data_IF_108321251543
#
_entry.id   IF_108321251543
#
_cell.length_a   1.000
_cell.length_b   1.000
_cell.length_c   1.000
_cell.angle_alpha   90.00
_cell.angle_beta   90.00
_cell.angle_gamma   90.00
#
_symmetry.space_group_name_H-M   'P 1'
#
loop_
_entity.id
_entity.type
_entity.pdbx_description
1 polymer ?
#
# COMPACT_ATOMS: atom_id res chain seq x y z
N UNK A 1 -25.36 1.06 -14.19
CA UNK A 1 -26.61 -0.04 -14.66
C UNK A 1 -27.31 0.22 -13.18
N UNK A 2 -28.57 0.69 -12.22
CA UNK A 2 -29.05 0.39 -11.42
C UNK A 2 -29.74 -0.94 -11.36
N UNK A 3 -29.66 -1.70 -10.64
CA UNK A 3 -30.43 -3.12 -10.31
C UNK A 3 -31.50 -3.02 -9.16
N UNK A 4 -32.49 -3.48 -9.25
CA UNK A 4 -33.12 -3.83 -7.91
C UNK A 4 -32.79 -4.19 -7.13
N UNK A 5 -33.05 -4.44 -6.11
CA UNK A 5 -32.74 -5.18 -4.51
C UNK A 5 -32.60 -6.80 -4.71
N UNK A 6 -33.47 -7.30 -5.38
CA UNK A 6 -33.31 -8.73 -5.63
C UNK A 6 -32.82 -8.93 -7.15
N UNK A 7 -32.48 -8.19 -8.07
CA UNK A 7 -31.73 -8.53 -8.95
C UNK A 7 -30.12 -9.09 -8.75
N UNK A 8 -30.34 -10.11 -9.67
CA UNK A 8 -28.85 -11.22 -10.07
C UNK A 8 -27.54 -10.36 -10.31
N UNK A 9 -27.74 -8.65 -10.97
CA UNK A 9 -26.94 -8.08 -11.62
C UNK A 9 -26.29 -8.22 -12.61
N UNK A 10 -25.75 -7.83 -13.18
CA UNK A 10 -25.37 -8.23 -14.54
C UNK A 10 -23.37 -8.69 -14.66
N UNK A 11 -23.24 -9.47 -15.01
CA UNK A 11 -22.02 -10.16 -15.04
C UNK A 11 -20.87 -8.93 -15.65
N UNK A 12 -19.78 -8.95 -14.95
CA UNK A 12 -18.84 -8.14 -15.84
C UNK A 12 -18.36 -8.02 -17.02
N UNK A 13 -17.89 -9.40 -17.23
CA UNK A 13 -18.14 -9.47 -19.10
C UNK A 13 -18.82 -8.72 -19.75
N UNK A 14 -19.97 -8.60 -19.50
CA UNK A 14 -21.30 -8.01 -20.38
C UNK A 14 -20.55 -6.26 -20.51
N UNK A 15 -20.06 -5.65 -19.39
CA UNK A 15 -19.48 -4.31 -19.26
C UNK A 15 -17.94 -4.61 -20.19
N UNK A 16 -17.32 -5.52 -19.91
CA UNK A 16 -16.09 -5.39 -20.79
C UNK A 16 -15.39 -7.25 -21.14
N UNK A 17 -15.52 -6.39 -23.33
CA UNK A 17 -15.22 -7.54 -23.61
C UNK A 17 -13.94 -7.52 -23.78
N UNK A 18 -13.35 -9.25 -23.68
CA UNK A 18 -11.96 -9.24 -23.34
C UNK A 18 -11.81 -9.63 -22.04
N UNK A 19 -12.26 -9.99 -20.65
CA UNK A 19 -12.10 -10.87 -19.87
C UNK A 19 -12.02 -11.97 -20.41
N UNK A 20 -11.06 -12.52 -19.74
CA UNK A 20 -10.61 -14.33 -19.49
C UNK A 20 -11.23 -15.13 -18.73
N UNK A 21 -11.83 -16.56 -18.72
CA UNK A 21 -12.67 -17.38 -17.72
C UNK A 21 -11.35 -17.51 -16.55
N UNK A 22 -11.14 -17.52 -16.08
CA UNK A 22 -9.77 -17.26 -15.78
C UNK A 22 -9.34 -16.03 -14.40
N UNK A 23 -9.78 -14.94 -14.91
CA UNK A 23 -9.40 -13.38 -14.41
C UNK A 23 -10.73 -13.23 -13.39
N UNK A 24 -10.04 -12.72 -12.67
CA UNK A 24 -10.67 -12.05 -11.14
C UNK A 24 -10.89 -10.36 -11.10
N UNK A 25 -11.35 -10.09 -10.57
CA UNK A 25 -11.75 -8.34 -10.35
C UNK A 25 -11.11 -8.89 -8.70
N UNK A 26 -9.71 -7.99 -8.60
CA UNK A 26 -8.96 -7.54 -7.10
C UNK A 26 -9.25 -6.61 -6.94
N UNK A 27 -9.57 -5.36 -7.37
CA UNK A 27 -9.93 -4.20 -6.79
C UNK A 27 -11.17 -3.45 -7.80
N UNK A 28 -11.55 -2.68 -6.65
CA UNK A 28 -12.41 -1.56 -7.24
C UNK A 28 -11.97 -0.22 -7.19
N UNK A 29 -11.80 0.40 -7.79
CA UNK A 29 -11.36 2.26 -7.56
C UNK A 29 -12.71 3.21 -7.95
N UNK A 30 -13.43 3.66 -7.06
CA UNK A 30 -14.05 4.78 -7.31
C UNK A 30 -13.10 6.21 -7.38
N UNK A 31 -13.19 6.65 -8.27
CA UNK A 31 -12.71 7.69 -9.05
C UNK A 31 -13.65 8.91 -9.57
N UNK A 32 -13.15 10.37 -8.89
CA UNK A 32 -13.74 11.28 -8.81
C UNK A 32 -13.82 11.64 -10.52
N UNK A 33 -14.40 11.79 -11.35
CA UNK A 33 -14.65 12.67 -12.95
C UNK A 33 -13.51 13.72 -13.08
N UNK A 34 -13.38 14.40 -11.72
CA UNK A 34 -12.60 15.49 -12.06
C UNK A 34 -11.42 15.25 -11.94
N UNK A 35 -10.71 13.97 -11.00
CA UNK A 35 -9.65 13.55 -11.48
C UNK A 35 -9.36 13.10 -12.99
N UNK A 36 -10.16 12.31 -13.70
CA UNK A 36 -10.05 11.82 -15.14
C UNK A 36 -10.21 12.96 -15.84
N UNK A 37 -10.24 13.93 -15.65
CA UNK A 37 -10.88 15.17 -17.11
C UNK A 37 -9.12 15.95 -16.27
N UNK A 38 -8.66 15.71 -14.67
CA UNK A 38 -7.41 16.48 -15.24
C UNK A 38 -6.46 15.69 -14.44
N UNK A 39 -6.09 14.73 -14.88
CA UNK A 39 -5.07 13.65 -14.56
C UNK A 39 -3.87 14.57 -14.44
N UNK A 40 -3.68 15.93 -14.40
CA UNK A 40 -2.10 15.62 -14.04
C UNK A 40 -1.78 15.89 -12.58
N UNK A 41 -0.49 15.87 -12.14
CA UNK A 41 0.31 14.92 -11.04
C UNK A 41 -0.45 14.17 -9.94
N UNK A 42 -1.32 13.61 -10.50
CA UNK A 42 -2.03 12.15 -10.30
C UNK A 42 -1.76 11.03 -10.66
N UNK A 43 -1.49 9.61 -10.10
CA UNK A 43 -0.84 8.91 -10.24
C UNK A 43 -1.67 7.32 -9.95
N UNK A 44 -1.47 5.97 -10.47
CA UNK A 44 -1.62 5.05 -10.07
C UNK A 44 -0.60 4.11 -9.13
N UNK A 45 -0.72 4.03 -8.03
CA UNK A 45 0.42 3.36 -7.09
C UNK A 45 0.07 1.55 -7.32
N UNK A 46 0.50 0.81 -7.99
CA UNK A 46 0.43 -1.05 -8.15
C UNK A 46 1.25 -1.40 -6.96
N UNK A 47 0.86 -2.45 -6.30
CA UNK A 47 1.46 -3.42 -5.29
C UNK A 47 1.02 -4.97 -5.68
N UNK A 48 2.10 -5.66 -5.90
CA UNK A 48 2.28 -7.40 -6.51
C UNK A 48 2.17 -8.37 -4.89
N UNK A 49 2.08 -9.27 -5.00
CA UNK A 49 1.60 -10.20 -3.81
C UNK A 49 3.35 -10.51 -3.25
N UNK A 50 4.20 -10.40 -4.98
CA UNK A 50 5.87 -10.98 -4.29
C UNK A 50 6.31 -9.73 -4.61
N UNK A 51 6.33 -8.37 -3.88
CA UNK A 51 6.52 -7.56 -3.38
C UNK A 51 6.86 -6.03 -4.79
N UNK A 52 6.17 -6.73 -5.99
CA UNK A 52 6.85 -5.31 -6.55
C UNK A 52 5.83 -4.15 -6.59
N UNK A 53 5.91 -3.04 -6.92
CA UNK A 53 5.55 -1.59 -6.75
C UNK A 53 5.93 -0.64 -8.13
N UNK A 54 4.44 -0.05 -8.43
CA UNK A 54 4.72 0.40 -9.66
C UNK A 54 4.11 1.99 -9.33
N UNK A 55 4.54 3.14 -9.73
CA UNK A 55 4.05 4.28 -10.34
C UNK A 55 3.74 4.62 -11.43
N UNK A 56 2.20 4.73 -12.10
CA UNK A 56 2.13 5.19 -13.85
C UNK A 56 1.08 6.35 -13.17
N UNK A 57 1.10 7.19 -14.53
CA UNK A 57 0.13 8.53 -14.64
C UNK A 57 -0.52 8.02 -14.73
N UNK A 58 -2.08 8.50 -13.96
CA UNK A 58 -3.22 8.83 -13.75
C UNK A 58 -3.79 9.22 -15.49
N UNK A 59 -2.95 9.71 -16.38
CA UNK A 59 -3.62 10.29 -17.41
C UNK A 59 -3.22 9.35 -18.62
N UNK A 60 -2.87 8.27 -18.44
CA UNK A 60 -2.53 6.40 -19.22
C UNK A 60 -3.54 5.97 -19.23
N UNK A 61 -4.60 6.45 -18.05
CA UNK A 61 -6.01 5.64 -18.01
C UNK A 61 -6.79 6.02 -17.99
N UNK A 62 -6.78 7.57 -18.47
CA UNK A 62 -8.33 8.61 -18.79
C UNK A 62 -9.43 8.51 -19.66
N UNK A 63 -8.93 7.83 -21.05
CA UNK A 63 -9.02 6.79 -22.10
C UNK A 63 -8.87 5.81 -22.11
N UNK A 64 -10.11 4.54 -21.80
CA UNK A 64 -9.78 3.15 -21.54
C UNK A 64 -11.16 2.81 -22.79
N UNK A 65 -11.17 2.01 -23.90
CA UNK A 65 -12.04 1.42 -24.64
C UNK A 65 -12.34 0.01 -23.84
N UNK A 66 -13.63 -0.15 -24.42
CA UNK A 66 -14.81 -1.50 -23.79
C UNK A 66 -13.64 -2.31 -24.09
N UNK A 67 -12.60 -3.14 -24.49
CA UNK A 67 -11.47 -3.93 -24.65
C UNK A 67 -10.87 -3.67 -22.87
N UNK A 68 -11.02 -2.93 -21.96
CA UNK A 68 -9.74 -2.59 -21.55
C UNK A 68 -8.44 -2.18 -21.75
N UNK A 69 -7.67 -2.01 -20.52
CA UNK A 69 -6.04 -1.83 -20.95
C UNK A 69 -5.34 -2.40 -20.36
N UNK A 70 -4.33 -2.75 -20.49
CA UNK A 70 -3.11 -3.64 -19.45
C UNK A 70 -2.51 -2.66 -18.77
N UNK A 71 -2.40 -2.29 -17.30
CA UNK A 71 -2.22 -1.60 -16.61
C UNK A 71 -0.56 -2.14 -15.82
N UNK A 72 -0.29 -3.48 -15.90
CA UNK A 72 0.92 -3.97 -15.52
C UNK A 72 1.58 -5.11 -15.84
N UNK A 73 2.17 -5.29 -16.18
CA UNK A 73 2.84 -7.11 -17.06
C UNK A 73 3.30 -7.40 -15.99
N UNK A 74 3.46 -8.67 -15.97
CA UNK A 74 4.31 -9.43 -14.92
C UNK A 74 5.17 -10.45 -15.79
N UNK A 75 6.37 -10.78 -15.38
CA UNK A 75 7.12 -11.59 -16.22
C UNK A 75 7.12 -12.93 -15.97
N UNK A 76 7.14 -13.48 -17.64
CA UNK A 76 6.69 -14.41 -18.20
C UNK A 76 7.06 -15.66 -17.08
N UNK A 77 6.68 -16.72 -17.00
CA UNK A 77 6.67 -17.52 -15.76
C UNK A 77 6.49 -17.44 -14.40
N UNK A 78 5.87 -16.13 -14.70
CA UNK A 78 6.26 -15.48 -13.32
C UNK A 78 4.39 -16.17 -12.50
N UNK A 79 4.71 -16.18 -11.00
CA UNK A 79 3.22 -16.51 -10.28
C UNK A 79 3.09 -15.26 -9.05
N UNK A 80 3.26 -14.18 -10.01
CA UNK A 80 2.96 -13.18 -9.06
C UNK A 80 1.46 -12.58 -9.24
N UNK A 81 0.65 -11.82 -8.54
CA UNK A 81 -0.73 -11.32 -8.58
C UNK A 81 -0.26 -9.79 -8.17
N UNK A 82 -1.86 -9.04 -8.38
CA UNK A 82 -1.82 -7.72 -8.32
C UNK A 82 -3.07 -8.30 -6.85
N UNK A 83 -1.98 -7.25 -5.67
CA UNK A 83 -2.64 -7.26 -4.58
C UNK A 83 -3.70 -5.80 -4.53
N UNK A 84 -2.80 -4.49 -4.41
CA UNK A 84 -3.71 -3.57 -4.38
C UNK A 84 -3.10 -2.96 -5.29
N UNK A 85 -4.27 -1.42 -6.08
CA UNK A 85 -3.84 -0.21 -6.48
C UNK A 85 -4.37 0.72 -5.81
N UNK A 86 -3.86 1.56 -6.01
CA UNK A 86 -3.93 3.11 -5.07
C UNK A 86 -3.98 4.72 -5.70
N UNK A 87 -4.52 5.48 -5.95
CA UNK A 87 -4.56 6.74 -6.00
C UNK A 87 -3.20 7.51 -5.52
N UNK A 88 -2.83 8.17 -6.30
CA UNK A 88 -1.65 8.49 -5.73
C UNK A 88 -1.08 10.25 -6.00
N UNK A 89 -0.34 10.76 -5.15
CA UNK A 89 0.21 12.34 -5.55
C UNK A 89 1.69 11.96 -5.57
N UNK A 90 2.32 12.57 -5.56
CA UNK A 90 3.88 13.12 -5.51
C UNK A 90 4.06 13.18 -3.36
N UNK A 91 3.67 13.65 -2.76
CA UNK A 91 3.05 13.77 -1.47
C UNK A 91 3.20 12.52 -0.72
N UNK A 92 2.20 11.48 -1.31
CA UNK A 92 1.99 10.49 -0.97
C UNK A 92 3.25 9.49 0.03
N UNK A 93 3.39 8.97 1.24
CA UNK A 93 4.19 7.67 1.09
C UNK A 93 3.14 6.52 0.93
N UNK A 94 3.63 5.21 0.29
CA UNK A 94 3.91 3.81 0.64
C UNK A 94 3.79 3.18 1.84
N UNK A 95 3.04 2.34 2.68
CA UNK A 95 3.08 1.39 3.23
C UNK A 95 2.79 0.13 2.66
N UNK A 96 3.85 -0.80 2.25
CA UNK A 96 3.31 -2.67 2.05
C UNK A 96 3.63 -3.26 2.90
N UNK A 97 2.47 -3.93 3.21
CA UNK A 97 2.55 -4.87 4.40
C UNK A 97 2.85 -6.52 3.85
N UNK A 98 3.45 -7.23 4.91
CA UNK A 98 3.96 -8.64 4.07
C UNK A 98 2.79 -9.67 4.90
N UNK A 99 2.64 -11.11 4.70
CA UNK A 99 2.00 -11.79 5.78
C UNK A 99 2.44 -12.13 6.88
N UNK A 100 4.12 -12.39 6.87
CA UNK A 100 4.85 -12.35 7.93
C UNK A 100 4.68 -11.24 9.28
N UNK A 101 4.21 -10.29 8.94
CA UNK A 101 3.92 -8.95 9.84
C UNK A 101 5.27 -7.87 9.63
N UNK A 102 5.66 -7.79 8.36
CA UNK A 102 6.56 -6.52 8.46
C UNK A 102 5.87 -5.66 7.14
N UNK A 103 6.87 -4.27 7.59
CA UNK A 103 5.78 -3.28 6.60
C UNK A 103 6.90 -1.98 6.20
N UNK A 104 6.85 -1.68 5.35
CA UNK A 104 7.75 -0.77 4.37
C UNK A 104 7.50 0.22 4.35
N UNK A 105 7.81 1.15 4.77
CA UNK A 105 7.41 2.85 4.41
C UNK A 105 8.76 3.64 3.89
N UNK A 106 7.84 3.98 2.64
CA UNK A 106 8.59 4.82 1.82
C UNK A 106 7.92 6.21 1.07
N UNK A 107 8.24 7.12 0.34
CA UNK A 107 8.02 7.97 0.04
C UNK A 107 8.93 8.08 -1.64
N UNK A 108 7.67 7.41 -2.46
CA UNK A 108 7.91 7.15 -3.92
C UNK A 108 8.32 8.02 -4.66
N UNK A 109 8.24 10.04 -4.54
CA UNK A 109 8.70 10.85 -4.83
C UNK A 109 9.80 11.61 -4.43
N UNK A 110 10.18 10.72 -3.14
CA UNK A 110 11.46 11.47 -3.11
C UNK A 110 12.41 10.88 -3.69
N UNK A 111 13.54 12.05 -4.01
CA UNK A 111 14.77 12.37 -4.84
C UNK A 111 16.07 11.61 -4.31
N UNK A 112 16.64 10.68 -5.07
CA UNK A 112 17.98 9.99 -4.56
C UNK A 112 19.07 10.25 -5.62
N UNK A 113 20.16 10.56 -4.97
CA UNK A 113 21.20 10.64 -5.80
C UNK A 113 22.39 9.55 -5.09
N UNK A 114 22.89 9.11 -6.34
CA UNK A 114 23.51 8.22 -6.65
C UNK A 114 24.83 8.24 -7.53
N UNK A 115 26.17 7.67 -7.05
CA UNK A 115 27.37 8.35 -8.55
C UNK A 115 26.92 6.32 -9.35
N UNK A 116 27.01 7.19 -10.49
CA UNK A 116 27.05 6.31 -11.16
C UNK A 116 28.35 5.50 -11.47
N UNK A 117 28.21 3.95 -11.64
CA UNK A 117 29.71 3.18 -11.44
C UNK A 117 30.14 3.52 -12.93
N UNK A 118 29.28 3.65 -13.82
CA UNK A 118 29.94 3.47 -15.38
C UNK A 118 30.60 4.85 -15.73
N UNK A 119 30.06 6.01 -15.55
CA UNK A 119 30.62 7.41 -15.70
C UNK A 119 31.58 8.06 -14.89
N UNK A 120 31.20 7.76 -12.93
CA UNK A 120 31.72 8.76 -12.42
C UNK A 120 30.74 9.54 -11.78
N UNK A 121 29.54 9.88 -12.44
CA UNK A 121 28.60 11.18 -12.50
C UNK A 121 27.65 11.05 -11.45
N UNK A 122 26.93 11.89 -10.56
CA UNK A 122 26.35 11.97 -9.62
C UNK A 122 24.44 12.04 -10.68
N UNK A 123 23.95 11.01 -10.69
CA UNK A 123 22.69 10.66 -11.23
C UNK A 123 21.58 10.73 -10.03
N UNK A 124 20.58 11.77 -9.91
CA UNK A 124 19.54 12.03 -9.37
C UNK A 124 18.36 10.93 -9.59
N UNK A 125 17.57 10.48 -9.23
CA UNK A 125 16.36 9.60 -9.53
C UNK A 125 15.55 9.85 -8.53
N UNK A 126 14.24 9.08 -8.75
CA UNK A 126 12.94 8.93 -7.85
C UNK A 126 13.18 7.48 -7.07
N UNK A 127 13.00 7.49 -5.72
CA UNK A 127 12.51 6.26 -5.44
C UNK A 127 11.69 4.90 -5.87
N UNK A 128 11.00 5.51 -5.89
CA UNK A 128 9.73 4.92 -7.25
C UNK A 128 9.40 5.78 -8.63
N UNK A 129 10.65 5.62 -9.83
CA UNK A 129 10.52 6.10 -10.81
C UNK A 129 8.71 6.08 -11.84
N UNK A 130 8.32 6.85 -12.36
CA UNK A 130 6.83 7.07 -13.12
C UNK A 130 7.26 5.93 -14.12
N UNK A 131 6.22 4.97 -14.63
CA UNK A 131 6.76 3.74 -15.12
C UNK A 131 5.59 3.71 -16.65
N UNK A 132 5.57 3.15 -17.46
CA UNK A 132 4.67 3.40 -18.41
C UNK A 132 3.77 2.34 -18.07
N UNK A 133 2.47 1.86 -19.01
CA UNK A 133 1.39 0.60 -18.26
C UNK A 133 1.81 -0.45 -18.55
N UNK A 134 2.29 -0.80 -19.47
CA UNK A 134 2.86 -2.25 -19.91
C UNK A 134 4.53 -2.68 -18.94
N UNK A 135 4.92 -2.12 -18.52
CA UNK A 135 6.12 -2.34 -16.91
C UNK A 135 5.84 -2.76 -16.14
N UNK A 136 6.55 -4.28 -15.20
CA UNK A 136 6.30 -4.65 -14.67
C UNK A 136 6.92 -4.31 -13.14
N UNK A 137 7.45 -3.09 -12.91
CA UNK A 137 7.72 -1.91 -11.82
C UNK A 137 9.14 -2.68 -11.35
N UNK A 138 9.08 -2.01 -9.83
CA UNK A 138 10.36 -2.90 -9.40
C UNK A 138 10.21 -3.15 -8.17
N UNK A 139 10.92 -3.19 -7.01
CA UNK A 139 10.80 -3.96 -6.09
C UNK A 139 10.19 -3.03 -5.01
N UNK A 140 9.52 -3.63 -4.87
CA UNK A 140 8.75 -2.16 -3.58
C UNK A 140 9.27 -2.81 -1.84
N UNK A 141 8.88 -4.23 -1.70
CA UNK A 141 9.38 -4.90 -0.42
C UNK A 141 10.36 -5.79 -1.09
N UNK A 142 11.26 -6.21 -0.11
CA UNK A 142 12.25 -7.77 -0.13
C UNK A 142 11.45 -8.92 1.16
N UNK A 143 11.04 -10.16 0.56
CA UNK A 143 10.23 -10.72 1.06
C UNK A 143 10.73 -12.23 1.04
N UNK A 144 10.43 -12.88 2.51
CA UNK A 144 11.83 -14.07 3.02
C UNK A 144 10.80 -15.40 2.43
N UNK A 145 11.06 -16.50 1.65
CA UNK A 145 10.80 -17.56 1.71
C UNK A 145 9.03 -17.87 0.47
N UNK A 146 8.43 -17.87 1.14
CA UNK A 146 6.83 -17.92 0.29
C UNK A 146 5.81 -16.38 0.98
N UNK A 147 6.52 -15.68 1.93
CA UNK A 147 5.86 -14.40 2.23
C UNK A 147 5.19 -13.63 1.41
N UNK A 148 4.54 -12.49 1.15
CA UNK A 148 3.52 -12.12 -0.24
C UNK A 148 3.11 -10.71 0.82
N UNK A 149 2.94 -9.83 0.06
CA UNK A 149 2.49 -8.54 0.45
C UNK A 149 1.31 -8.83 0.11
N UNK A 150 0.58 -8.58 1.21
CA UNK A 150 -1.14 -8.83 1.38
C UNK A 150 -2.09 -7.27 1.47
N UNK A 151 -1.08 -6.09 1.57
CA UNK A 151 -1.72 -4.81 1.36
C UNK A 151 -0.91 -3.61 0.94
N UNK A 152 -1.05 -2.64 0.45
CA UNK A 152 -0.44 -1.27 0.32
C UNK A 152 -1.11 0.04 0.62
N UNK A 153 -0.89 0.95 1.49
CA UNK A 153 -1.76 2.01 2.03
C UNK A 153 -0.78 3.02 0.93
N UNK A 154 -1.28 4.37 1.00
CA UNK A 154 -1.13 5.08 0.28
C UNK A 154 -1.56 6.64 1.07
N UNK A 155 -0.44 7.45 1.31
CA UNK A 155 -1.20 8.64 2.37
C UNK A 155 -0.25 9.56 2.41
N UNK A 156 -0.85 10.66 2.49
CA UNK A 156 0.21 12.01 2.79
C UNK A 156 -0.48 12.22 4.38
N UNK A 157 -1.24 11.41 4.73
CA UNK A 157 -1.98 12.24 6.30
C UNK A 157 -1.47 10.77 7.33
N UNK A 158 -0.75 11.81 7.83
CA UNK A 158 0.50 11.11 9.53
C UNK A 158 -0.37 10.72 10.32
N UNK A 159 -1.05 11.55 10.16
CA UNK A 159 -2.11 11.67 11.83
C UNK A 159 -3.17 10.00 11.84
N UNK A 160 -3.19 9.33 10.51
CA UNK A 160 -3.91 8.12 10.25
C UNK A 160 -3.32 6.79 10.70
N UNK A 161 -4.04 5.89 11.02
CA UNK A 161 -3.52 5.13 11.99
C UNK A 161 -3.36 3.69 10.67
N UNK A 162 -2.98 2.40 10.99
CA UNK A 162 -2.76 1.28 9.72
C UNK A 162 -2.81 0.22 11.09
N UNK A 163 -4.21 -0.24 10.44
CA UNK A 163 -4.44 -1.89 11.26
C UNK A 163 -4.42 -3.02 10.51
N UNK A 164 -4.22 -3.67 11.17
CA UNK A 164 -3.17 -5.13 10.73
C UNK A 164 -3.97 -6.37 11.49
N UNK A 165 -4.67 -7.02 10.57
CA UNK A 165 -5.43 -8.59 11.15
C UNK A 165 -4.72 -9.03 10.62
N UNK A 166 -4.88 -10.41 12.00
CA UNK A 166 -3.78 -12.22 11.70
C UNK A 166 -4.88 -12.29 11.36
N UNK A 167 -5.06 -14.21 10.47
CA UNK A 167 -5.26 -14.88 10.26
C UNK A 167 -6.46 -15.88 11.34
N UNK A 168 -5.37 -15.25 12.30
CA UNK A 168 -6.00 -16.40 14.27
C UNK A 168 -6.80 -14.94 14.88
N UNK A 169 -7.00 -13.72 14.24
CA UNK A 169 -7.83 -12.85 14.93
C UNK A 169 -7.11 -11.97 15.75
N UNK A 170 -6.19 -11.93 16.05
CA UNK A 170 -5.67 -10.44 16.38
C UNK A 170 -5.65 -9.84 15.37
N UNK A 171 -6.26 -8.98 16.14
CA UNK A 171 -5.91 -6.84 15.65
C UNK A 171 -4.60 -5.88 16.19
N UNK A 172 -3.96 -5.27 15.54
CA UNK A 172 -3.54 -4.43 16.15
C UNK A 172 -3.57 -3.01 15.17
N UNK A 173 -3.89 -2.01 15.64
CA UNK A 173 -3.99 -0.42 15.29
C UNK A 173 -2.78 -0.17 15.99
N UNK A 174 -1.41 0.96 14.89
CA UNK A 174 -0.34 1.46 15.20
C UNK A 174 -0.69 2.87 14.14
N UNK A 175 -0.40 4.16 14.89
CA UNK A 175 -0.02 5.00 14.44
C UNK A 175 0.84 5.07 13.28
N UNK A 176 0.35 5.80 11.74
CA UNK A 176 1.41 6.11 11.08
C UNK A 176 2.54 6.71 11.58
N UNK A 177 1.84 8.17 12.02
CA UNK A 177 2.95 8.84 13.02
C UNK A 177 4.02 9.86 11.39
N UNK A 178 5.00 10.79 11.57
CA UNK A 178 6.12 11.07 11.33
C UNK A 178 7.10 9.87 10.54
N UNK A 179 7.41 9.03 11.37
CA UNK A 179 8.18 8.48 11.42
C UNK A 179 9.70 9.10 12.09
N UNK A 180 9.53 10.07 12.55
CA UNK A 180 10.78 10.46 13.02
C UNK A 180 11.23 10.56 15.06
N UNK A 181 12.23 9.95 15.40
CA UNK A 181 12.58 10.23 16.59
C UNK A 181 12.34 11.83 17.16
N UNK A 182 10.75 12.02 18.14
CA UNK A 182 10.57 12.72 18.86
C UNK A 182 11.07 13.13 20.03
N UNK A 183 11.40 13.94 20.82
CA UNK A 183 11.86 14.05 22.29
C UNK A 183 10.70 13.68 23.20
N UNK A 184 10.81 12.59 24.23
CA UNK A 184 9.75 12.35 25.04
C UNK A 184 9.38 13.03 26.08
N UNK A 185 8.27 13.55 26.32
CA UNK A 185 7.83 15.22 27.04
C UNK A 185 6.78 14.34 28.06
N UNK A 186 6.59 15.00 29.23
CA UNK A 186 5.48 14.60 30.11
C UNK A 186 4.80 16.02 30.72
N UNK A 187 3.97 16.86 30.44
CA UNK A 187 3.48 18.21 30.70
C UNK A 187 4.66 19.10 30.11
N UNK A 188 5.35 19.06 28.55
CA UNK A 188 5.55 19.72 28.44
C UNK A 188 7.37 19.50 28.76
N UNK A 189 8.00 18.93 29.62
CA UNK A 189 9.38 19.07 30.55
C UNK A 189 9.75 17.48 29.91
N UNK A 190 11.26 17.82 29.24
CA UNK A 190 11.96 16.40 29.12
C UNK A 190 12.05 15.21 29.45
N UNK A 191 11.41 14.61 29.34
CA UNK A 191 11.85 12.93 30.15
C UNK A 191 13.80 12.52 29.63
N UNK A 192 13.88 12.30 30.90
CA UNK A 192 15.25 11.77 30.84
C UNK A 192 15.44 10.62 31.69
N UNK A 193 16.38 9.58 31.24
CA UNK A 193 16.82 8.59 31.45
C UNK A 193 17.38 8.45 32.59
N UNK A 194 18.13 7.10 33.17
CA UNK A 194 18.81 7.25 34.40
C UNK A 194 20.82 8.04 34.33
N UNK A 195 21.21 8.41 33.00
CA UNK A 195 22.09 8.86 32.81
C UNK A 195 22.26 10.41 32.90
N UNK A 196 20.68 11.57 32.90
CA UNK A 196 20.66 12.53 32.49
C UNK A 196 20.51 12.97 31.37
N UNK A 197 19.85 11.42 30.15
CA UNK A 197 19.66 11.83 28.69
C UNK A 197 18.83 11.94 28.15
N UNK A 198 18.04 12.92 27.20
CA UNK A 198 17.05 12.86 27.09
C UNK A 198 16.07 11.66 26.20
N UNK A 199 15.39 11.04 26.46
CA UNK A 199 14.81 9.88 25.62
C UNK A 199 14.09 10.33 24.91
N UNK A 200 14.22 9.61 23.64
CA UNK A 200 13.69 9.67 22.72
C UNK A 200 12.63 8.70 22.17
N UNK A 201 11.49 9.01 21.63
CA UNK A 201 10.82 7.85 21.17
C UNK A 201 10.10 8.04 19.50
N UNK A 202 9.90 6.98 18.79
CA UNK A 202 9.46 7.01 16.98
C UNK A 202 8.09 7.50 17.04
N UNK A 203 8.05 8.44 16.57
CA UNK A 203 6.88 8.83 15.80
C UNK A 203 5.98 7.58 14.78
N UNK A 204 5.21 6.94 15.23
CA UNK A 204 4.74 5.72 14.51
C UNK A 204 5.62 4.89 13.34
N UNK A 205 5.61 4.65 11.93
CA UNK A 205 6.86 3.75 11.78
C UNK A 205 7.84 4.25 10.93
N UNK A 206 8.81 4.11 11.03
CA UNK A 206 9.91 4.87 10.57
C UNK A 206 9.81 4.77 9.17
N UNK A 207 10.51 5.96 8.14
CA UNK A 207 10.62 5.70 6.99
C UNK A 207 11.63 4.35 6.88
N UNK A 208 11.74 3.52 5.65
CA UNK A 208 12.51 2.61 4.99
C UNK A 208 12.86 2.94 3.74
N UNK A 209 13.97 2.28 3.37
CA UNK A 209 14.27 1.80 1.85
C UNK A 209 13.43 1.07 1.10
N UNK A 210 12.87 1.57 0.12
CA UNK A 210 12.23 0.44 -0.43
C UNK A 210 13.58 -0.44 -1.22
N UNK A 211 12.36 -1.85 -0.93
CA UNK A 211 13.12 -3.06 -1.31
C UNK A 211 14.14 -3.70 -0.04
N UNK A 212 13.51 -3.06 1.10
CA UNK A 212 13.85 -3.94 2.34
C UNK A 212 13.05 -4.21 2.71
N UNK A 213 13.26 -5.28 3.92
CA UNK A 213 12.35 -6.36 4.50
C UNK A 213 11.32 -4.87 5.37
N UNK A 214 11.83 -3.89 5.68
CA UNK A 214 10.87 -2.96 6.27
C UNK A 214 11.25 -3.43 7.67
N UNK A 215 10.38 -2.76 8.70
CA UNK A 215 10.29 -3.04 10.08
C UNK A 215 9.05 -4.26 11.09
N UNK A 216 8.82 -4.81 11.66
CA UNK A 216 8.04 -5.72 12.42
C UNK A 216 6.83 -4.62 12.50
N UNK A 217 5.72 -5.03 11.75
CA UNK A 217 4.61 -4.52 12.24
C UNK A 217 3.71 -5.40 13.22
N UNK A 218 3.86 -6.17 13.42
CA UNK A 218 2.69 -7.33 14.43
C UNK A 218 3.68 -8.63 14.57
N UNK A 219 3.48 -8.86 15.84
CA UNK A 219 4.31 -10.24 16.38
C UNK A 219 3.22 -11.21 15.89
N UNK A 220 3.34 -12.20 15.22
CA UNK A 220 2.63 -13.29 14.91
C UNK A 220 3.35 -14.87 15.29
N UNK A 221 2.12 -15.53 16.08
CA UNK A 221 2.21 -17.00 16.76
C UNK A 221 2.67 -17.80 15.49
N UNK A 222 3.23 -18.78 15.99
CA UNK A 222 3.68 -19.89 14.60
C UNK A 222 2.19 -20.27 14.29
N UNK A 223 2.23 -20.78 12.89
CA UNK A 223 1.47 -20.60 12.19
C UNK A 223 0.20 -19.30 11.84
N UNK A 224 0.40 -18.12 12.33
CA UNK A 224 -0.18 -17.31 11.78
C UNK A 224 0.32 -16.06 10.73
N UNK A 225 -0.42 -15.38 10.28
CA UNK A 225 -0.03 -14.67 8.96
C UNK A 225 -1.20 -13.53 9.03
N UNK A 226 -0.79 -12.64 8.74
CA UNK A 226 -1.43 -11.07 8.27
C UNK A 226 -2.49 -11.65 7.02
N UNK A 227 -3.64 -11.51 7.42
CA UNK A 227 -4.84 -11.74 6.01
C UNK A 227 -5.37 -9.92 5.97
N UNK A 228 -5.34 -8.91 6.63
CA UNK A 228 -5.81 -7.78 6.75
C UNK A 228 -4.99 -6.23 6.72
N UNK A 229 -4.90 -5.41 5.78
CA UNK A 229 -4.66 -4.36 6.49
C UNK A 229 -5.75 -3.10 5.95
N UNK A 230 -5.88 -2.41 6.73
CA UNK A 230 -6.43 -0.94 6.30
C UNK A 230 -5.98 0.44 7.36
N UNK A 231 -6.30 1.82 5.84
CA UNK A 231 -6.04 2.93 7.24
C UNK A 231 -7.01 3.29 7.53
N UNK A 232 -6.71 3.54 8.97
CA UNK A 232 -7.70 4.30 9.63
C UNK A 232 -7.59 5.35 9.58
N UNK A 233 -8.37 6.44 8.86
CA UNK A 233 -8.71 7.98 8.89
C UNK A 233 -8.61 8.62 10.09
N UNK A 234 -9.49 7.84 10.52
CA UNK A 234 -10.67 8.73 12.01
C UNK A 234 -10.56 7.33 12.99
N UNK A 235 -10.67 7.97 14.23
CA UNK A 235 -10.42 7.13 15.81
C UNK A 235 -12.03 6.69 15.95
N UNK A 236 -13.14 7.76 15.17
CA UNK A 236 -14.52 7.60 15.87
C UNK A 236 -14.63 6.48 14.77
N UNK A 237 -14.11 5.90 13.48
CA UNK A 237 -14.45 4.85 12.53
C UNK A 237 -15.15 3.61 13.05
N UNK A 238 -16.06 2.84 12.76
CA UNK A 238 -16.61 1.97 13.70
C UNK A 238 -16.03 0.46 12.28
N UNK A 239 -15.20 -0.32 12.82
CA UNK A 239 -15.09 -1.45 12.21
C UNK A 239 -15.88 -2.66 12.08
N UNK A 240 -16.15 -2.75 10.86
CA UNK A 240 -16.97 -4.04 10.88
C UNK A 240 -15.81 -5.50 10.56
N UNK A 241 -15.53 -6.79 11.22
CA UNK A 241 -15.13 -7.89 10.86
C UNK A 241 -16.20 -9.20 10.61
N UNK A 242 -15.71 -9.25 9.14
CA UNK A 242 -16.22 -11.09 9.18
C UNK A 242 -15.27 -11.80 8.93
N UNK A 243 -16.25 -12.95 9.55
CA UNK A 243 -15.33 -14.52 9.78
C UNK A 243 -15.73 -14.87 8.17
N UNK A 244 -15.12 -16.05 7.89
CA UNK A 244 -15.35 -16.93 6.68
C UNK A 244 -16.52 -17.84 6.99
N UNK A 245 -16.93 -18.18 8.12
CA UNK A 245 -18.05 -18.38 8.39
C UNK A 245 -19.32 -17.72 8.58
N UNK A 246 -19.04 -15.79 8.04
CA UNK A 246 -20.06 -15.51 7.89
C UNK A 246 -20.89 -14.71 9.71
N UNK A 247 -19.77 -15.06 10.51
CA UNK A 247 -20.02 -14.19 11.44
C UNK A 247 -19.42 -12.59 11.18
N UNK A 248 -20.37 -11.67 11.92
CA UNK A 248 -19.69 -10.25 11.82
C UNK A 248 -19.36 -9.62 13.48
N UNK A 249 -18.90 -9.32 13.29
CA UNK A 249 -18.55 -8.12 14.46
C UNK A 249 -18.36 -7.08 14.83
N UNK A 250 -18.76 -6.31 15.26
CA UNK A 250 -18.51 -4.17 15.30
C UNK A 250 -17.55 -4.17 16.52
N UNK A 251 -16.37 -3.40 15.86
CA UNK A 251 -15.39 -2.55 17.21
C UNK A 251 -16.11 -1.04 16.86
N UNK A 252 -16.07 -0.60 18.10
CA UNK A 252 -16.05 0.87 18.30
C UNK A 252 -14.77 1.87 18.88
#
# INVERSE_FOLDING_TARGET
>A
PSASRYGKGSHIRNLLSGIRDDEKVISILPMERSLIENPEGHFLMFATANGRIKKSKLSEYARINRNGKFALKFADGDSDNLVSVRPATDADHVVLVSASGNACRFMPAEEKTRISPDTGESVTTYVVRVQGRISQGVSGMKLSGNDKVIGMIVTDDFDTSVLTISKYGMAKRSRLGSGEMLPLTEGGTPIVDESGSQVFERDGYRKTNRGTKGVRTMSLRDGDEIVGVRQIPDLDDQLFMLTGSGMMIRMV
#
